data_IF_137635916198
#
_entry.id   IF_137635916198
#
_cell.length_a   1.000
_cell.length_b   1.000
_cell.length_c   1.000
_cell.angle_alpha   90.00
_cell.angle_beta   90.00
_cell.angle_gamma   90.00
#
_symmetry.space_group_name_H-M   'P 1'
#
loop_
_entity.id
_entity.type
_entity.pdbx_description
1 polymer ?
#
# COMPACT_ATOMS: atom_id res chain seq x y z
N UNK A 1 -19.33 16.09 3.01
CA UNK A 1 -18.41 16.82 2.31
C UNK A 1 -17.09 16.01 2.61
N UNK A 2 -17.00 15.95 4.20
CA UNK A 2 -15.75 15.32 4.94
C UNK A 2 -15.98 13.49 4.37
N UNK A 3 -16.90 12.82 4.10
CA UNK A 3 -17.19 11.32 4.20
C UNK A 3 -16.42 11.08 2.92
N UNK A 4 -16.28 11.91 1.96
CA UNK A 4 -16.24 11.31 0.26
C UNK A 4 -14.85 11.75 0.51
N UNK A 5 -13.30 12.73 1.53
CA UNK A 5 -12.45 13.02 1.57
C UNK A 5 -11.47 11.57 2.23
N UNK A 6 -12.00 11.23 3.03
CA UNK A 6 -11.41 10.10 4.20
C UNK A 6 -11.68 8.63 2.98
N UNK A 7 -12.50 8.25 2.20
CA UNK A 7 -12.25 7.57 0.89
C UNK A 7 -11.43 7.80 -0.37
N UNK A 8 -11.19 9.30 -0.34
CA UNK A 8 -10.59 9.61 -1.62
C UNK A 8 -8.86 9.51 -1.29
N UNK A 9 -8.54 9.80 0.40
CA UNK A 9 -7.45 9.22 0.95
C UNK A 9 -7.10 8.11 0.70
N UNK A 10 -7.93 6.88 0.98
CA UNK A 10 -7.30 5.46 1.12
C UNK A 10 -7.60 5.23 -0.48
N UNK A 11 -8.00 5.53 -1.04
CA UNK A 11 -7.93 5.05 -2.60
C UNK A 11 -6.63 5.60 -2.78
N UNK A 12 -6.14 6.87 -2.88
CA UNK A 12 -4.89 7.55 -3.26
C UNK A 12 -3.76 6.92 -2.53
N UNK A 13 -3.49 6.60 -1.39
CA UNK A 13 -3.04 5.68 -0.42
C UNK A 13 -2.73 4.40 -1.15
N UNK A 14 -4.20 4.03 -1.47
CA UNK A 14 -3.77 2.77 -2.19
C UNK A 14 -3.01 2.79 -3.03
N UNK A 15 -3.58 3.77 -4.47
CA UNK A 15 -2.64 4.23 -5.95
C UNK A 15 -1.29 3.99 -5.39
N UNK A 16 -0.98 4.93 -4.49
CA UNK A 16 0.78 5.70 -4.27
C UNK A 16 1.36 4.62 -4.06
N UNK A 17 0.64 3.81 -3.11
CA UNK A 17 1.45 2.49 -2.97
C UNK A 17 1.91 1.41 -3.73
N UNK A 18 0.88 1.23 -4.87
CA UNK A 18 1.24 0.41 -5.66
C UNK A 18 2.74 1.25 -7.23
N UNK A 19 2.09 2.41 -7.12
CA UNK A 19 2.85 3.29 -7.93
C UNK A 19 4.52 2.97 -7.38
N UNK A 20 4.80 3.30 -5.76
CA UNK A 20 5.51 3.36 -5.23
C UNK A 20 6.76 1.81 -5.42
N UNK A 21 5.36 0.93 -5.29
CA UNK A 21 6.03 -0.49 -5.51
C UNK A 21 7.10 -1.17 -6.64
N UNK A 22 6.27 -0.72 -7.71
CA UNK A 22 6.47 -0.60 -9.12
C UNK A 22 7.60 0.12 -9.42
N UNK A 23 8.20 1.22 -9.54
CA UNK A 23 9.18 2.00 -8.90
C UNK A 23 9.78 1.13 -8.43
N UNK A 24 10.10 0.99 -7.22
CA UNK A 24 10.88 0.22 -6.59
C UNK A 24 10.90 -0.72 -7.06
N UNK A 25 10.64 -1.81 -7.67
CA UNK A 25 10.52 -3.23 -8.20
C UNK A 25 11.40 -2.98 -9.68
N UNK A 26 10.80 -1.96 -10.35
CA UNK A 26 11.76 -1.74 -11.66
C UNK A 26 13.17 -0.66 -11.44
N UNK A 27 13.03 0.35 -10.91
CA UNK A 27 14.64 0.78 -10.04
C UNK A 27 14.96 0.73 -9.24
N UNK A 28 15.55 -0.24 -8.57
CA UNK A 28 15.93 -0.57 -8.04
C UNK A 28 17.12 -1.17 -8.32
N UNK A 29 17.77 -1.26 -9.70
CA UNK A 29 18.59 -2.18 -10.39
C UNK A 29 19.64 -0.68 -10.75
N UNK A 30 19.19 0.43 -10.98
CA UNK A 30 19.71 1.85 -11.37
C UNK A 30 20.17 2.71 -10.32
N UNK A 31 19.79 2.70 -8.85
CA UNK A 31 20.46 3.27 -7.78
C UNK A 31 20.10 3.20 -6.57
N UNK A 32 21.13 3.13 -5.84
CA UNK A 32 20.96 3.64 -4.18
C UNK A 32 20.19 4.65 -3.59
N UNK A 33 19.64 5.37 -4.55
CA UNK A 33 19.15 6.75 -4.09
C UNK A 33 17.68 6.44 -3.57
N UNK A 34 17.22 5.05 -3.83
CA UNK A 34 15.49 4.99 -3.46
C UNK A 34 15.54 3.65 -2.67
N UNK A 35 16.89 3.25 -1.68
CA UNK A 35 17.12 2.47 -0.71
C UNK A 35 15.95 3.09 0.39
N UNK A 36 14.79 2.59 0.48
CA UNK A 36 13.65 2.54 1.73
C UNK A 36 12.55 3.14 0.83
N UNK A 37 12.88 3.20 -0.09
CA UNK A 37 10.99 3.61 -0.99
C UNK A 37 10.15 2.38 -1.10
N UNK A 38 10.61 1.28 -1.09
CA UNK A 38 9.78 0.15 -0.72
C UNK A 38 9.69 -0.44 0.46
N UNK A 39 10.48 0.41 1.43
CA UNK A 39 9.67 0.17 3.54
C UNK A 39 8.64 1.64 3.05
N UNK A 40 8.75 2.52 2.80
CA UNK A 40 7.85 3.70 2.71
C UNK A 40 6.21 3.09 1.79
N UNK A 41 6.68 2.64 0.86
CA UNK A 41 5.39 2.15 -0.01
C UNK A 41 4.58 0.94 0.51
N UNK A 42 4.94 0.33 1.97
CA UNK A 42 4.37 -0.85 2.49
C UNK A 42 4.32 -0.53 4.17
N UNK A 43 5.30 -0.18 4.71
CA UNK A 43 5.24 0.41 6.07
C UNK A 43 4.22 1.40 6.45
N UNK A 44 4.08 2.16 5.48
CA UNK A 44 3.72 3.82 6.24
C UNK A 44 2.63 3.91 5.54
N UNK A 45 2.52 3.83 4.09
CA UNK A 45 1.60 4.43 3.16
C UNK A 45 0.21 3.69 3.69
N UNK A 46 0.14 2.11 3.21
CA UNK A 46 -0.63 0.92 3.53
C UNK A 46 -1.46 1.35 4.87
N UNK A 47 -0.72 1.36 5.61
CA UNK A 47 -1.67 1.58 7.39
C UNK A 47 -2.34 3.09 7.28
N UNK A 48 -1.88 3.87 6.87
CA UNK A 48 -3.01 5.11 6.71
C UNK A 48 -3.73 5.01 5.66
N UNK A 49 -3.81 4.06 4.80
CA UNK A 49 -5.12 3.30 4.07
C UNK A 49 -6.11 2.77 4.91
N UNK A 50 -5.43 2.06 5.35
CA UNK A 50 -6.44 1.00 6.50
C UNK A 50 -6.95 1.82 7.39
N UNK A 51 -6.32 2.95 8.04
CA UNK A 51 -6.86 3.82 8.67
C UNK A 51 -8.06 4.65 7.96
N UNK A 52 -7.29 5.19 7.63
CA UNK A 52 -8.78 6.07 7.04
C UNK A 52 -9.97 5.28 6.13
N UNK A 53 -9.77 4.21 5.74
CA UNK A 53 -10.66 3.50 5.12
C UNK A 53 -11.79 2.84 6.49
N UNK A 54 -11.13 2.22 7.88
CA UNK A 54 -11.84 1.47 8.84
C UNK A 54 -12.73 3.30 9.15
N UNK A 55 -12.16 4.35 9.70
CA UNK A 55 -12.86 5.31 9.76
C UNK A 55 -13.68 5.81 8.93
N UNK A 56 -14.01 5.70 7.61
CA UNK A 56 -14.72 5.88 6.57
C UNK A 56 -16.12 4.47 6.93
N UNK A 57 -15.37 3.37 6.98
CA UNK A 57 -16.32 2.13 7.11
C UNK A 57 -17.69 2.35 8.31
N UNK A 58 -16.59 2.60 9.56
CA UNK A 58 -17.68 3.03 10.69
C UNK A 58 -18.67 4.24 10.68
N UNK A 59 -18.45 4.94 9.92
CA UNK A 59 -19.28 5.91 9.51
C UNK A 59 -20.35 6.17 8.02
N UNK A 60 -19.97 4.87 7.29
CA UNK A 60 -20.71 4.79 6.21
C UNK A 60 -21.57 3.68 6.09
N UNK A 61 -20.74 1.92 7.01
CA UNK A 61 -21.42 0.49 6.98
C UNK A 61 -21.36 0.48 5.14
N UNK A 62 -20.37 0.98 4.08
CA UNK A 62 -20.56 0.44 2.84
C UNK A 62 -19.50 -0.68 2.54
N UNK A 63 -19.58 -1.73 2.01
CA UNK A 63 -19.05 -2.77 1.46
C UNK A 63 -17.90 -2.33 1.08
N UNK A 64 -18.10 -1.13 -0.21
CA UNK A 64 -16.64 -0.48 -0.44
C UNK A 64 -15.69 0.11 0.28
N UNK A 65 -15.80 0.05 1.36
CA UNK A 65 -15.17 0.30 2.37
C UNK A 65 -14.39 -0.98 3.21
N UNK A 66 -15.18 -1.68 3.38
CA UNK A 66 -14.41 -2.98 3.67
C UNK A 66 -13.59 -3.60 3.02
N UNK A 67 -13.87 -3.08 1.16
CA UNK A 67 -13.12 -3.43 0.28
C UNK A 67 -11.75 -2.80 0.09
N UNK A 68 -11.84 -1.41 0.41
CA UNK A 68 -10.89 -0.47 0.65
C UNK A 68 -9.56 -1.34 2.01
N UNK A 69 -10.23 -1.59 3.24
CA UNK A 69 -9.19 -2.15 3.96
C UNK A 69 -8.68 -3.37 3.37
N UNK A 70 -9.47 -4.14 3.08
CA UNK A 70 -8.61 -5.67 2.56
C UNK A 70 -7.76 -5.08 1.61
N UNK A 71 -7.85 -4.61 0.62
CA UNK A 71 -6.57 -4.39 -0.33
C UNK A 71 -5.88 -3.83 0.25
N UNK A 72 -5.73 -2.83 0.99
CA UNK A 72 -5.12 -1.81 1.55
C UNK A 72 -4.03 -2.89 2.39
N UNK A 73 -4.56 -3.72 3.32
CA UNK A 73 -3.99 -4.76 4.21
C UNK A 73 -2.76 -6.07 3.10
N UNK A 74 -3.65 -6.05 1.81
CA UNK A 74 -3.08 -7.26 1.11
C UNK A 74 -1.73 -6.05 0.46
N UNK A 75 -1.81 -5.22 0.57
CA UNK A 75 -0.83 -3.90 -0.01
C UNK A 75 0.55 -3.78 1.01
N UNK A 76 0.29 -3.45 2.24
CA UNK A 76 0.91 -4.05 3.52
C UNK A 76 2.02 -5.28 3.31
N UNK A 77 1.28 -6.12 2.77
CA UNK A 77 2.13 -7.63 2.83
C UNK A 77 2.78 -7.42 1.16
N UNK A 78 2.49 -7.14 0.42
CA UNK A 78 3.05 -6.86 -1.03
C UNK A 78 4.43 -7.26 -1.34
N UNK A 79 4.75 -6.21 -0.51
CA UNK A 79 6.24 -6.29 -0.12
C UNK A 79 7.29 -7.04 0.30
N UNK A 80 6.41 -7.70 1.37
CA UNK A 80 6.80 -8.88 2.12
C UNK A 80 6.75 -9.77 1.22
N UNK A 81 6.25 -10.16 0.34
CA UNK A 81 5.77 -11.40 -0.36
C UNK A 81 6.83 -11.56 -1.87
N UNK A 82 6.78 -10.20 -1.87
CA UNK A 82 8.25 -9.58 -3.24
C UNK A 82 9.56 -10.23 -2.62
N UNK A 83 9.70 -9.57 -1.55
CA UNK A 83 10.98 -10.06 -1.22
C UNK A 83 11.35 -11.85 -0.94
N UNK A 84 10.55 -11.80 -0.01
CA UNK A 84 10.30 -13.61 0.33
C UNK A 84 10.24 -14.57 -0.64
N UNK A 85 9.86 -14.57 -1.73
CA UNK A 85 9.67 -15.35 -2.91
C UNK A 85 11.07 -14.73 -3.94
N UNK A 86 11.41 -13.66 -3.61
CA UNK A 86 12.47 -12.98 -4.69
C UNK A 86 13.72 -13.82 -4.23
N UNK A 87 14.18 -13.74 -2.78
CA UNK A 87 15.04 -14.85 -1.85
C UNK A 87 14.55 -16.24 -2.35
N UNK A 88 13.52 -16.37 -2.11
CA UNK A 88 13.40 -18.06 -2.37
C UNK A 88 13.91 -18.44 -3.65
N UNK A 89 13.31 -17.97 -4.95
CA UNK A 89 13.96 -17.97 -6.37
C UNK A 89 15.12 -17.83 -6.83
N UNK A 90 16.10 -16.62 -6.11
CA UNK A 90 16.87 -15.66 -6.87
C UNK A 90 18.23 -15.87 -5.81
N UNK A 91 18.24 -16.68 -4.55
CA UNK A 91 18.71 -16.61 -3.37
C UNK A 91 18.83 -15.14 -2.33
N UNK A 92 19.93 -15.33 -1.44
CA UNK A 92 19.84 -13.64 -0.87
C UNK A 92 20.97 -12.86 -2.16
#
# INVERSE_FOLDING_TARGET
>A
MILTKSRSIAIGTFALTIILFIVDGFLIHSNQWFDGIGIMSTNVIPPIGIVCATVSLKRTGSNKDIVLITINTIALFLFFIYMFFGTLLFGP
#
